data_IF_982513132470
#
_entry.id   IF_982513132470
#
_cell.length_a   1.000
_cell.length_b   1.000
_cell.length_c   1.000
_cell.angle_alpha   90.00
_cell.angle_beta   90.00
_cell.angle_gamma   90.00
#
_symmetry.space_group_name_H-M   'P 1'
#
loop_
_entity.id
_entity.type
_entity.pdbx_description
1 polymer ?
#
# COMPACT_ATOMS: atom_id res chain seq x y z
N UNK A 1 -4.39 -10.61 6.08
CA UNK A 1 -4.79 -9.29 6.85
C UNK A 1 -3.66 -8.56 6.42
N UNK A 2 -4.02 -7.07 6.43
CA UNK A 2 -2.84 -6.45 5.78
C UNK A 2 -2.42 -5.71 6.96
N UNK A 3 -0.57 -5.61 7.01
CA UNK A 3 0.12 -5.21 8.27
C UNK A 3 0.46 -3.73 7.53
N UNK A 4 1.50 -3.77 6.87
CA UNK A 4 1.85 -2.61 5.68
C UNK A 4 2.09 -2.85 4.30
N UNK A 5 1.58 -1.74 3.91
CA UNK A 5 2.18 -1.57 2.25
C UNK A 5 2.45 -0.16 1.90
N UNK A 6 3.75 -0.63 1.47
CA UNK A 6 4.79 0.50 0.44
C UNK A 6 4.20 0.67 -0.78
N UNK A 7 4.17 1.82 -1.08
CA UNK A 7 4.32 1.95 -2.79
C UNK A 7 4.91 3.27 -3.10
N UNK A 8 5.42 3.40 -4.30
CA UNK A 8 6.88 3.89 -4.43
C UNK A 8 6.67 4.21 -6.36
N UNK A 9 6.52 5.31 -6.94
CA UNK A 9 6.56 5.15 -8.32
C UNK A 9 4.96 4.92 -8.93
N UNK A 10 3.91 5.28 -8.52
CA UNK A 10 2.47 4.23 -8.69
C UNK A 10 1.57 5.19 -8.76
N UNK A 11 1.04 5.27 -10.32
CA UNK A 11 -0.51 6.49 -10.07
C UNK A 11 0.10 7.82 -9.64
N UNK A 12 -0.22 8.09 -8.55
CA UNK A 12 -0.25 9.40 -7.83
C UNK A 12 1.10 9.53 -6.80
N UNK A 13 1.53 8.52 -6.28
CA UNK A 13 2.53 8.39 -5.74
C UNK A 13 4.55 8.23 -6.15
N UNK A 14 4.48 9.99 -6.27
CA UNK A 14 5.91 9.43 -6.70
C UNK A 14 7.08 9.29 -6.24
N UNK A 15 6.95 9.55 -4.43
CA UNK A 15 7.76 8.95 -3.64
C UNK A 15 7.18 8.08 -2.76
N UNK A 16 8.74 6.85 -1.80
CA UNK A 16 7.97 6.18 -1.40
C UNK A 16 6.53 6.63 0.19
N UNK A 17 5.49 6.21 -0.17
CA UNK A 17 4.72 6.13 0.75
C UNK A 17 3.93 4.57 2.12
N UNK A 18 3.88 4.83 2.96
CA UNK A 18 3.41 3.84 3.46
C UNK A 18 2.35 4.14 4.31
N UNK A 19 1.55 2.95 4.04
CA UNK A 19 0.31 2.45 4.60
C UNK A 19 0.04 1.41 5.91
N UNK A 20 0.32 1.68 7.15
CA UNK A 20 -0.14 0.71 8.96
C UNK A 20 -0.69 0.33 9.35
N UNK A 21 -1.32 -0.76 9.48
CA UNK A 21 -2.66 -1.22 10.29
C UNK A 21 -1.45 -1.51 11.79
N UNK A 22 -0.15 -1.65 11.65
CA UNK A 22 0.05 -2.12 12.80
C UNK A 22 0.02 -0.95 14.03
N UNK A 23 -0.33 -0.93 14.96
CA UNK A 23 -0.64 0.12 16.27
C UNK A 23 1.01 0.75 16.59
N UNK A 24 0.92 1.68 16.53
CA UNK A 24 2.34 2.58 16.87
C UNK A 24 2.26 1.78 18.55
N UNK A 25 2.80 1.47 19.10
CA UNK A 25 3.21 1.43 20.49
C UNK A 25 3.23 2.06 21.20
N UNK A 26 2.51 2.39 22.29
CA UNK A 26 2.60 3.55 23.39
C UNK A 26 3.39 2.72 24.29
N UNK A 27 4.12 3.96 24.98
CA UNK A 27 5.35 3.79 25.88
C UNK A 27 4.66 3.22 27.39
N UNK A 28 4.82 1.92 27.11
CA UNK A 28 4.06 1.43 28.98
C UNK A 28 3.18 0.67 28.46
N UNK A 29 3.57 -0.62 29.15
CA UNK A 29 1.88 -1.85 29.35
C UNK A 29 1.49 -1.96 27.72
N UNK A 30 2.43 -2.99 27.62
CA UNK A 30 1.73 -4.41 25.93
C UNK A 30 2.43 -5.17 26.15
N UNK A 31 3.44 -5.86 27.33
CA UNK A 31 3.81 -6.88 26.75
C UNK A 31 2.86 -8.40 26.81
N UNK A 32 1.90 -7.99 27.22
CA UNK A 32 1.02 -9.23 26.97
C UNK A 32 -0.25 -9.52 26.24
N UNK A 33 -0.47 -9.00 25.38
CA UNK A 33 -1.42 -9.19 24.53
C UNK A 33 -0.80 -9.62 22.84
N UNK A 34 -1.26 -10.95 22.72
CA UNK A 34 -0.88 -11.63 21.00
C UNK A 34 -0.92 -10.51 20.11
N UNK A 35 0.01 -11.18 19.06
CA UNK A 35 0.25 -10.79 18.19
C UNK A 35 -0.94 -9.84 17.67
N UNK A 36 -2.02 -10.51 17.78
CA UNK A 36 -3.03 -10.32 16.57
C UNK A 36 -3.98 -8.80 17.37
N UNK A 37 -3.28 -8.28 19.11
CA UNK A 37 -4.02 -7.45 19.30
C UNK A 37 -3.06 -6.11 18.60
N UNK A 38 -2.10 -6.21 18.29
CA UNK A 38 -1.19 -5.05 17.72
C UNK A 38 -1.31 -4.66 16.44
N UNK A 39 -2.86 -5.21 15.97
CA UNK A 39 -3.34 -4.88 14.04
C UNK A 39 -4.84 -3.96 14.61
N UNK A 40 -4.45 -3.25 13.76
CA UNK A 40 -6.23 -2.37 13.69
C UNK A 40 -7.38 -3.36 12.82
N UNK A 41 -8.44 -3.65 13.28
CA UNK A 41 -9.44 -4.03 12.71
C UNK A 41 -9.43 -3.50 11.25
N UNK A 42 -10.05 -1.89 11.13
CA UNK A 42 -10.74 -0.85 10.77
C UNK A 42 -9.59 0.26 10.35
N UNK A 43 -10.02 0.53 9.29
CA UNK A 43 -9.17 2.41 8.76
C UNK A 43 -10.10 2.86 7.71
N UNK A 44 -9.78 4.34 7.95
CA UNK A 44 -10.87 5.16 7.34
C UNK A 44 -9.27 6.05 6.52
N UNK A 45 -9.68 6.14 5.06
CA UNK A 45 -9.04 6.60 4.34
C UNK A 45 -9.78 7.94 3.73
N UNK A 46 -9.62 9.43 3.97
CA UNK A 46 -10.09 10.16 3.93
C UNK A 46 -9.06 11.72 3.39
N UNK A 47 -9.76 12.34 2.55
CA UNK A 47 -8.85 13.88 1.96
C UNK A 47 -9.43 14.22 1.02
N UNK A 48 -8.89 15.34 0.18
CA UNK A 48 -9.56 16.15 -0.62
C UNK A 48 -9.42 15.21 -2.37
N UNK A 49 -10.37 16.36 -2.56
CA UNK A 49 -10.46 15.54 -4.36
C UNK A 49 -9.13 15.18 -5.21
N UNK A 50 -8.84 14.16 -5.39
CA UNK A 50 -7.73 13.72 -6.67
C UNK A 50 -6.58 13.87 -5.17
N UNK A 51 -6.33 13.28 -4.47
CA UNK A 51 -5.47 13.34 -3.03
C UNK A 51 -5.29 11.91 -3.13
N UNK A 52 -4.99 11.13 -4.32
CA UNK A 52 -4.85 9.42 -4.22
C UNK A 52 -5.71 8.62 -3.39
N UNK A 53 -6.37 9.48 -2.96
CA UNK A 53 -7.61 7.50 -2.33
C UNK A 53 -7.58 6.61 -2.87
N UNK A 54 -8.45 6.60 -3.92
CA UNK A 54 -8.63 5.76 -4.73
C UNK A 54 -7.36 4.73 -5.55
N UNK A 55 -6.58 5.77 -5.78
CA UNK A 55 -5.30 5.14 -6.55
C UNK A 55 -4.20 4.43 -5.21
N UNK A 56 -4.51 4.91 -3.91
CA UNK A 56 -4.12 3.67 -3.38
C UNK A 56 -4.63 2.30 -3.06
N UNK A 57 -5.81 2.30 -3.48
CA UNK A 57 -6.70 0.91 -3.47
C UNK A 57 -5.97 0.23 -4.78
N UNK A 58 -5.79 0.83 -5.59
CA UNK A 58 -5.66 0.67 -7.46
C UNK A 58 -4.13 -0.10 -7.01
N UNK A 59 -3.10 0.74 -6.55
CA UNK A 59 -2.20 0.03 -6.12
C UNK A 59 -1.83 -0.83 -5.98
N UNK A 60 -3.11 -1.29 -4.12
CA UNK A 60 -2.93 -2.77 -3.75
C UNK A 60 -3.34 -3.24 -4.42
N UNK A 61 -4.75 -3.07 -5.37
CA UNK A 61 -5.17 -4.25 -6.04
C UNK A 61 -4.08 -4.71 -6.99
N UNK A 62 -3.50 -4.14 -7.78
CA UNK A 62 -2.34 -4.04 -8.54
C UNK A 62 -1.28 -5.51 -8.19
N UNK A 63 -0.91 -4.98 -6.73
CA UNK A 63 0.12 -5.67 -6.47
C UNK A 63 -0.92 -6.92 -5.79
N UNK A 64 -1.86 -7.46 -5.12
CA UNK A 64 -2.46 -8.15 -5.33
C UNK A 64 -2.60 -9.37 -6.18
N UNK A 65 -2.90 -8.57 -7.29
CA UNK A 65 -2.89 -9.31 -8.80
C UNK A 65 -1.78 -9.83 -8.97
N UNK A 66 -0.81 -8.91 -8.72
CA UNK A 66 0.80 -9.59 -9.20
C UNK A 66 1.20 -10.53 -8.93
N UNK A 67 1.50 -10.52 -7.54
CA UNK A 67 1.05 -12.04 -6.50
C UNK A 67 0.29 -13.19 -6.90
N UNK A 68 -0.83 -12.81 -7.23
CA UNK A 68 -2.13 -14.76 -7.51
C UNK A 68 -1.11 -14.34 -8.87
N UNK A 69 -0.94 -13.88 -10.18
CA UNK A 69 -0.60 -13.91 -11.17
C UNK A 69 0.89 -14.40 -11.66
N UNK A 70 1.35 -14.23 -10.50
CA UNK A 70 2.90 -14.23 -10.94
C UNK A 70 3.49 -15.29 -11.12
N UNK A 71 3.49 -15.96 -11.60
CA UNK A 71 3.18 -18.12 -11.82
C UNK A 71 2.78 -18.20 -13.58
N UNK A 72 1.85 -17.16 -13.56
CA UNK A 72 1.47 -17.19 -14.97
C UNK A 72 2.48 -16.60 -16.17
N UNK A 73 2.57 -15.53 -15.69
CA UNK A 73 3.63 -14.50 -16.59
C UNK A 73 4.58 -15.12 -16.87
N UNK A 74 4.38 -14.70 -18.18
CA UNK A 74 5.32 -15.62 -19.66
C UNK A 74 5.78 -14.64 -20.68
N UNK A 75 4.79 -13.35 -20.51
CA UNK A 75 5.29 -11.73 -20.81
C UNK A 75 5.65 -10.67 -19.80
N UNK A 76 6.39 -9.91 -19.81
CA UNK A 76 6.89 -9.24 -18.64
C UNK A 76 6.08 -8.76 -17.80
N UNK A 77 6.45 -8.08 -16.61
CA UNK A 77 5.74 -7.47 -15.07
C UNK A 77 5.31 -6.50 -16.06
N UNK A 78 3.77 -6.15 -15.96
CA UNK A 78 3.35 -4.85 -16.20
C UNK A 78 3.26 -4.11 -15.06
N UNK A 79 4.07 -2.80 -15.37
CA UNK A 79 4.18 -2.07 -13.84
C UNK A 79 3.02 -0.39 -14.70
N UNK A 80 2.61 -0.41 -13.08
CA UNK A 80 1.92 1.18 -12.95
C UNK A 80 2.79 1.85 -12.36
N UNK A 81 3.07 2.62 -13.18
CA UNK A 81 3.99 4.13 -13.11
C UNK A 81 3.40 5.52 -12.56
N UNK A 82 4.40 6.31 -11.59
CA UNK A 82 3.48 7.77 -11.53
C UNK A 82 3.44 8.13 -12.65
N UNK A 83 2.36 8.64 -12.68
CA UNK A 83 1.62 9.61 -13.89
C UNK A 83 1.31 11.26 -14.22
N UNK A 84 1.65 11.75 -12.70
CA UNK A 84 1.75 13.16 -13.02
C UNK A 84 3.40 13.51 -13.34
N UNK A 85 4.22 13.20 -13.78
CA UNK A 85 4.97 13.44 -14.70
C UNK A 85 5.71 12.29 -16.05
N UNK A 86 6.53 12.91 -16.74
CA UNK A 86 6.86 12.29 -17.75
C UNK A 86 8.46 11.60 -17.51
N UNK A 87 8.97 11.82 -16.31
CA UNK A 87 10.40 11.62 -15.68
C UNK A 87 9.93 10.19 -15.35
N UNK A 88 9.11 9.88 -14.95
CA UNK A 88 8.91 8.61 -13.97
C UNK A 88 8.37 7.40 -15.65
N UNK A 89 8.36 8.41 -16.70
CA UNK A 89 8.11 6.96 -17.53
C UNK A 89 9.06 6.23 -18.15
N UNK A 90 10.53 7.05 -17.74
CA UNK A 90 11.46 6.20 -18.32
C UNK A 90 11.99 4.71 -17.11
#
# INVERSE_FOLDING_TARGET
MLLNFTVENCLSFKSEQEFTMLRKGRHGTQEEQGAWSRIFPVAVIYGDNAAGKSNLLKCMNFFSNFVRNSFALREGINTQLFLLDRESAK
#
